data_IF_734205401894
#
_entry.id   IF_734205401894
#
_cell.length_a   1.000
_cell.length_b   1.000
_cell.length_c   1.000
_cell.angle_alpha   90.00
_cell.angle_beta   90.00
_cell.angle_gamma   90.00
#
_symmetry.space_group_name_H-M   'P 1'
#
loop_
_entity.id
_entity.type
_entity.pdbx_description
1 polymer ?
#
# COMPACT_ATOMS: atom_id res chain seq x y z
N UNK A 1 -15.56 -13.22 -15.66
CA UNK A 1 -15.04 -12.29 -14.66
C UNK A 1 -13.54 -11.73 -14.63
N UNK A 2 -13.09 -10.78 -14.90
CA UNK A 2 -11.95 -10.66 -14.10
C UNK A 2 -12.07 -10.35 -12.52
N UNK A 3 -11.23 -11.27 -12.03
CA UNK A 3 -10.76 -10.62 -10.84
C UNK A 3 -10.54 -9.27 -10.32
N UNK A 4 -11.10 -9.09 -9.24
CA UNK A 4 -11.30 -7.32 -8.85
C UNK A 4 -10.00 -7.57 -8.06
N UNK A 5 -8.59 -7.59 -8.74
CA UNK A 5 -7.12 -7.15 -8.19
C UNK A 5 -6.33 -7.27 -9.07
N UNK A 6 -5.19 -6.85 -9.10
CA UNK A 6 -3.87 -6.83 -9.61
C UNK A 6 -2.95 -7.79 -8.77
N UNK A 7 -2.15 -8.95 -9.28
CA UNK A 7 -1.32 -9.29 -8.47
C UNK A 7 0.17 -9.16 -9.38
N UNK A 8 1.23 -8.93 -9.09
CA UNK A 8 2.28 -8.45 -9.43
C UNK A 8 3.59 -9.12 -8.52
N UNK A 9 4.82 -9.36 -9.31
CA UNK A 9 5.45 -10.39 -8.23
C UNK A 9 7.09 -9.60 -9.22
N UNK A 10 7.90 -9.34 -8.07
CA UNK A 10 9.21 -8.82 -8.90
C UNK A 10 10.45 -9.45 -7.91
N UNK A 11 11.52 -9.96 -8.40
CA UNK A 11 12.80 -10.28 -7.41
C UNK A 11 13.26 -9.32 -7.47
N UNK A 12 14.16 -8.68 -5.75
CA UNK A 12 14.32 -7.76 -5.51
C UNK A 12 15.78 -8.17 -4.67
N UNK A 13 17.30 -7.99 -5.24
CA UNK A 13 18.68 -7.79 -4.49
C UNK A 13 18.66 -7.82 -3.39
N UNK A 14 17.51 -7.88 -2.44
CA UNK A 14 17.70 -7.57 -1.33
C UNK A 14 16.63 -8.74 -0.02
N UNK A 15 17.27 -8.34 1.00
CA UNK A 15 16.68 -9.55 2.46
C UNK A 15 15.29 -9.56 2.59
N UNK A 16 14.70 -10.20 3.02
CA UNK A 16 13.08 -9.87 3.34
C UNK A 16 13.40 -8.89 4.37
N UNK A 17 14.08 -8.72 5.51
CA UNK A 17 14.14 -8.13 6.67
C UNK A 17 14.42 -6.43 6.15
N UNK A 18 15.49 -6.23 4.69
CA UNK A 18 15.43 -4.86 4.49
C UNK A 18 14.49 -4.23 3.73
N UNK A 19 13.92 -5.24 3.09
CA UNK A 19 12.80 -4.60 2.25
C UNK A 19 11.41 -4.41 3.61
N UNK A 20 11.45 -4.99 4.14
CA UNK A 20 10.18 -5.28 5.18
C UNK A 20 10.63 -3.71 6.04
N UNK A 21 12.01 -3.87 6.17
CA UNK A 21 11.81 -2.35 7.27
C UNK A 21 11.78 -1.08 6.18
N UNK A 22 11.21 -1.08 5.02
CA UNK A 22 10.79 -0.13 4.19
C UNK A 22 9.72 -0.20 4.29
N UNK A 23 9.32 -1.33 3.78
CA UNK A 23 7.73 -1.44 3.70
C UNK A 23 6.50 -1.23 5.54
N UNK A 24 7.13 -1.65 6.38
CA UNK A 24 6.85 -0.96 7.92
C UNK A 24 7.41 0.26 8.69
N UNK A 25 8.10 1.46 7.43
CA UNK A 25 8.34 2.81 7.80
C UNK A 25 7.53 3.55 6.50
N UNK A 26 6.27 3.99 7.75
CA UNK A 26 5.31 4.96 6.73
C UNK A 26 5.76 6.07 6.38
N UNK A 27 7.08 6.99 6.96
CA UNK A 27 7.95 8.04 6.12
C UNK A 27 8.95 7.61 4.80
N UNK A 28 8.66 6.44 4.26
CA UNK A 28 9.19 5.97 3.41
C UNK A 28 8.55 5.33 2.18
N UNK A 29 7.27 5.35 2.68
CA UNK A 29 5.89 4.82 1.48
C UNK A 29 6.19 6.04 0.31
N UNK A 30 6.62 7.31 0.33
CA UNK A 30 6.13 8.32 -0.94
C UNK A 30 7.24 7.15 -1.81
N UNK A 31 8.36 6.68 -1.35
CA UNK A 31 9.43 6.24 -2.44
C UNK A 31 9.04 4.97 -2.82
N UNK A 32 8.12 4.72 -2.75
CA UNK A 32 7.48 3.29 -3.33
C UNK A 32 6.71 3.51 -4.35
N UNK A 33 5.86 4.58 -4.23
CA UNK A 33 4.99 4.98 -5.06
C UNK A 33 5.44 6.06 -6.34
N UNK A 34 4.93 5.24 -7.74
CA UNK A 34 5.37 5.48 -8.71
C UNK A 34 5.05 7.44 -9.22
N UNK A 35 4.21 7.46 -8.79
CA UNK A 35 3.59 8.75 -9.25
C UNK A 35 4.22 9.75 -8.05
N UNK A 36 3.09 10.67 -7.85
CA UNK A 36 2.97 12.12 -6.78
C UNK A 36 1.54 11.50 -5.84
N UNK A 37 1.13 10.37 -5.57
CA UNK A 37 -0.29 10.20 -5.09
C UNK A 37 0.41 10.36 -3.62
N UNK A 38 1.29 9.65 -2.97
CA UNK A 38 1.02 9.31 -1.92
C UNK A 38 2.73 10.23 -1.55
N UNK A 39 2.14 11.10 -0.20
CA UNK A 39 3.47 12.26 0.01
C UNK A 39 3.76 11.89 1.45
N UNK A 40 4.06 12.79 2.42
CA UNK A 40 5.05 12.48 3.68
C UNK A 40 3.93 11.68 4.79
N UNK A 41 4.26 11.16 5.62
CA UNK A 41 3.23 10.30 6.53
C UNK A 41 2.78 11.33 7.39
N UNK A 42 1.97 11.61 8.21
CA UNK A 42 1.53 12.21 9.50
C UNK A 42 2.38 12.04 10.22
N UNK A 43 2.25 10.64 10.62
CA UNK A 43 2.70 10.25 11.84
C UNK A 43 4.07 9.33 11.28
N UNK A 44 5.11 9.13 11.50
CA UNK A 44 6.66 8.23 11.55
C UNK A 44 6.88 7.25 12.20
N UNK A 45 5.97 7.30 13.07
CA UNK A 45 5.93 5.66 13.62
C UNK A 45 5.94 4.48 13.43
N UNK A 46 6.97 3.76 12.68
CA UNK A 46 6.81 2.23 12.43
C UNK A 46 5.64 1.38 12.48
N UNK A 47 5.57 0.87 11.49
CA UNK A 47 3.82 -0.10 11.48
C UNK A 47 5.32 -1.28 12.11
N UNK A 48 4.35 -2.07 13.36
CA UNK A 48 4.66 -2.88 14.33
C UNK A 48 3.81 -4.24 14.70
N UNK A 49 2.19 -3.89 14.54
CA UNK A 49 1.19 -5.02 14.52
C UNK A 49 0.14 -4.65 13.65
N UNK A 50 -0.18 -5.81 13.58
CA UNK A 50 -1.47 -5.66 13.17
C UNK A 50 -2.54 -5.29 14.15
N UNK A 51 -3.77 -4.49 13.13
CA UNK A 51 -4.21 -3.22 14.23
C UNK A 51 -3.88 -1.77 14.13
N UNK A 52 -2.76 -2.14 14.06
CA UNK A 52 -2.21 -0.45 13.79
C UNK A 52 -2.57 0.10 13.21
N UNK A 53 -3.07 1.77 13.56
CA UNK A 53 -3.47 2.69 12.55
C UNK A 53 -2.33 3.69 12.06
N UNK A 54 -2.08 4.16 10.86
CA UNK A 54 -1.08 5.02 10.05
C UNK A 54 -1.46 5.51 9.58
N UNK A 55 -1.48 6.60 9.07
CA UNK A 55 -2.04 7.91 7.92
C UNK A 55 -0.79 8.70 7.21
N UNK A 56 -1.19 8.83 6.09
CA UNK A 56 -0.44 9.06 5.22
C UNK A 56 -0.73 10.78 3.99
N UNK A 57 -0.69 11.51 4.35
CA UNK A 57 -0.76 12.67 3.25
C UNK A 57 -0.65 12.04 2.05
N UNK A 58 -1.74 12.68 0.71
CA UNK A 58 -2.19 12.13 -0.20
C UNK A 58 -2.69 13.36 -1.12
N UNK A 59 -1.96 13.62 -2.52
CA UNK A 59 -2.39 14.44 -3.51
C UNK A 59 -2.96 13.84 -4.39
N UNK A 60 -4.71 14.31 -4.80
CA UNK A 60 -4.99 13.38 -5.78
C UNK A 60 -6.34 14.50 -6.70
N UNK A 61 -5.51 15.31 -7.58
CA UNK A 61 -6.61 16.16 -8.37
C UNK A 61 -8.12 15.93 -8.51
N UNK A 62 -8.17 14.43 -8.62
CA UNK A 62 -9.91 13.55 -8.88
C UNK A 62 -10.61 13.68 -7.03
N UNK A 63 -9.75 13.83 -6.26
CA UNK A 63 -10.06 13.79 -5.41
C UNK A 63 -10.55 15.51 -4.40
N UNK A 64 -10.09 16.37 -5.22
CA UNK A 64 -10.26 17.68 -4.71
C UNK A 64 -8.72 18.53 -4.20
N UNK A 65 -7.62 17.32 -4.40
CA UNK A 65 -6.06 18.06 -4.21
C UNK A 65 -5.81 16.86 -2.66
N UNK A 66 -5.00 18.15 -1.89
CA UNK A 66 -4.98 17.24 -0.74
C UNK A 66 -5.71 16.48 0.13
N UNK A 67 -5.28 15.38 0.69
CA UNK A 67 -5.75 14.57 1.83
C UNK A 67 -5.24 13.72 2.07
N UNK A 68 -5.96 13.23 3.71
CA UNK A 68 -4.91 12.61 4.51
C UNK A 68 -6.20 11.10 4.30
N UNK A 69 -5.28 10.03 4.55
CA UNK A 69 -6.02 8.71 4.39
C UNK A 69 -5.36 7.69 5.92
N UNK A 70 -6.06 6.80 6.32
CA UNK A 70 -5.97 6.08 7.41
C UNK A 70 -5.99 5.16 6.89
N UNK A 71 -4.59 4.37 7.35
CA UNK A 71 -4.61 2.67 6.81
C UNK A 71 -4.51 2.12 8.24
N UNK A 72 -5.31 1.03 8.30
CA UNK A 72 -5.65 -0.08 9.00
C UNK A 72 -4.50 -0.96 8.46
N UNK A 73 -3.68 -1.43 9.29
CA UNK A 73 -3.06 -2.91 9.13
C UNK A 73 -3.29 -3.72 9.59
N UNK A 74 -3.80 -4.30 9.02
CA UNK A 74 -4.41 -6.03 8.54
C UNK A 74 -3.56 -7.32 9.07
N UNK A 75 -2.64 -7.32 7.61
CA UNK A 75 -1.32 -8.07 7.86
C UNK A 75 -0.10 -7.71 8.41
N UNK A 76 0.35 -8.25 9.26
CA UNK A 76 1.78 -8.20 9.81
C UNK A 76 2.23 -9.24 10.20
N UNK A 77 3.53 -9.80 9.54
CA UNK A 77 4.25 -11.18 9.73
C UNK A 77 5.47 -10.61 9.60
N UNK A 78 6.39 -10.13 10.03
CA UNK A 78 7.48 -9.65 10.23
C UNK A 78 8.66 -10.27 9.09
N UNK A 79 9.11 -9.45 8.07
CA UNK A 79 9.74 -10.22 7.24
C UNK A 79 9.45 -11.14 6.40
N UNK A 80 8.14 -11.32 6.48
CA UNK A 80 7.27 -12.44 5.54
C UNK A 80 6.00 -11.27 5.00
N UNK A 81 5.09 -10.47 5.68
CA UNK A 81 3.99 -10.45 4.86
C UNK A 81 3.29 -9.23 5.66
N UNK A 82 3.04 -7.79 5.21
CA UNK A 82 2.53 -6.78 5.60
C UNK A 82 1.56 -5.70 4.49
N UNK A 83 -0.10 -5.64 5.23
CA UNK A 83 -0.89 -5.21 4.48
C UNK A 83 -1.60 -4.18 5.51
N UNK A 84 -2.73 -3.48 4.59
CA UNK A 84 -3.54 -2.44 5.28
C UNK A 84 -4.42 -1.87 3.93
N UNK A 85 -5.32 -1.30 5.04
CA UNK A 85 -6.78 -0.98 4.51
C UNK A 85 -6.59 0.34 4.58
N UNK A 86 -6.66 1.16 3.17
CA UNK A 86 -7.16 2.64 3.50
C UNK A 86 -8.27 2.80 3.73
N UNK A 87 -8.35 4.35 4.43
CA UNK A 87 -9.80 4.06 4.80
C UNK A 87 -9.79 6.05 5.31
N UNK A 88 -11.18 6.08 5.79
CA UNK A 88 -11.07 7.05 6.96
C UNK A 88 -11.56 7.13 8.29
N UNK A 89 -11.18 8.26 9.01
CA UNK A 89 -11.65 7.87 10.69
C UNK A 89 -13.20 8.45 10.55
N UNK A 90 -13.99 8.02 11.09
CA UNK A 90 -14.98 8.86 12.08
C UNK A 90 -14.23 10.05 12.80
N UNK A 91 -15.47 10.68 13.65
CA UNK A 91 -15.52 12.07 14.45
C UNK A 91 -15.04 11.10 15.77
N UNK A 92 -15.76 9.78 16.07
CA UNK A 92 -15.38 9.07 17.16
C UNK A 92 -13.92 7.97 16.95
N UNK A 93 -13.25 8.42 16.30
CA UNK A 93 -11.48 7.37 15.98
C UNK A 93 -12.06 6.55 15.24
N UNK A 94 -13.16 6.19 14.66
CA UNK A 94 -13.56 4.49 14.09
C UNK A 94 -13.17 4.44 12.66
N UNK A 95 -12.54 3.25 12.22
CA UNK A 95 -12.00 3.27 10.97
C UNK A 95 -12.98 3.09 10.47
N UNK A 96 -13.63 3.54 8.74
CA UNK A 96 -14.44 2.86 7.73
C UNK A 96 -13.48 2.41 6.90
N UNK A 97 -13.09 1.55 5.66
CA UNK A 97 -12.25 0.68 4.87
C UNK A 97 -13.03 1.55 4.05
N UNK A 98 -11.91 1.76 2.71
CA UNK A 98 -12.46 2.17 1.15
C UNK A 98 -13.11 1.00 0.93
N UNK A 99 -12.87 -0.52 1.39
CA UNK A 99 -13.17 -1.81 0.24
C UNK A 99 -12.23 -2.60 -0.57
N UNK A 100 -10.76 -1.57 -0.68
CA UNK A 100 -9.60 -1.80 -0.81
C UNK A 100 -8.61 -2.52 -0.04
N UNK A 101 -7.51 -2.85 -0.12
CA UNK A 101 -6.41 -2.92 0.55
C UNK A 101 -5.23 -3.67 -0.14
N UNK A 102 -3.83 -3.37 0.22
CA UNK A 102 -2.67 -3.08 -0.43
C UNK A 102 -1.67 -4.35 0.48
N UNK A 103 -1.38 -5.27 0.32
CA UNK A 103 -0.88 -6.50 0.69
C UNK A 103 0.80 -6.63 -0.02
N UNK A 104 2.17 -6.70 0.71
CA UNK A 104 3.02 -7.48 -0.01
C UNK A 104 3.60 -9.15 0.81
N UNK A 105 3.84 -10.43 0.34
CA UNK A 105 4.39 -11.02 0.55
C UNK A 105 5.59 -10.66 0.36
N UNK A 106 6.70 -11.27 1.32
CA UNK A 106 7.76 -11.55 0.79
C UNK A 106 8.57 -13.40 0.58
N UNK A 107 8.98 -13.40 -0.41
CA UNK A 107 9.33 -15.08 0.17
C UNK A 107 11.02 -14.89 -0.21
N UNK A 108 11.82 -15.45 0.49
CA UNK A 108 13.76 -15.51 0.08
C UNK A 108 13.66 -16.21 -1.02
N UNK A 109 14.10 -15.97 -1.75
CA UNK A 109 15.03 -16.53 -2.91
C UNK A 109 16.19 -16.57 -3.58
N UNK A 110 17.05 -17.10 -3.12
CA UNK A 110 18.74 -17.62 -2.98
C UNK A 110 18.80 -15.87 -2.53
N UNK A 111 19.96 -15.11 -3.37
CA UNK A 111 20.33 -13.98 -2.31
C UNK A 111 18.98 -12.23 -2.90
N UNK A 112 18.02 -12.81 -2.75
CA UNK A 112 17.20 -11.88 -2.78
C UNK A 112 16.12 -12.22 -2.48
N UNK A 113 14.68 -11.30 -2.75
CA UNK A 113 13.60 -11.77 -2.29
C UNK A 113 12.17 -11.54 -3.55
N UNK A 114 11.71 -12.17 -3.66
CA UNK A 114 10.38 -12.27 -4.37
C UNK A 114 9.20 -11.54 -3.74
N UNK A 115 8.72 -10.63 -4.13
CA UNK A 115 8.15 -9.23 -3.36
C UNK A 115 6.54 -9.21 -4.25
N UNK A 116 5.86 -10.06 -3.90
CA UNK A 116 4.01 -9.82 -4.38
C UNK A 116 3.47 -9.02 -3.67
N UNK A 117 2.96 -7.78 -4.51
CA UNK A 117 1.99 -7.14 -4.05
C UNK A 117 0.98 -7.14 -4.58
N UNK A 118 -0.33 -7.17 -3.73
CA UNK A 118 -1.44 -7.04 -3.97
C UNK A 118 -2.04 -6.00 -3.83
N UNK A 119 -2.96 -5.32 -5.19
CA UNK A 119 -4.23 -4.32 -4.64
C UNK A 119 -5.32 -5.12 -5.23
N UNK A 120 -6.18 -5.24 -3.77
CA UNK A 120 -7.64 -6.32 -4.42
C UNK A 120 -9.01 -5.01 -4.11
N UNK A 121 -9.62 -4.48 -4.99
CA UNK A 121 -10.65 -3.62 -4.64
C UNK A 121 -12.25 -4.21 -4.97
N UNK A 122 -12.08 -5.76 -4.46
CA UNK A 122 -13.23 -6.52 -4.81
C UNK A 122 -14.35 -6.00 -3.43
N UNK A 123 -14.20 -5.56 -2.37
CA UNK A 123 -14.71 -4.86 -1.25
C UNK A 123 -15.73 -4.07 -1.04
N UNK A 124 -14.73 -3.02 -2.80
CA UNK A 124 -15.88 -1.40 -2.97
C UNK A 124 -17.19 -1.95 -3.02
N UNK A 125 -17.93 -1.24 -2.12
CA UNK A 125 -19.12 -0.42 -2.31
C UNK A 125 -19.94 0.09 -4.00
N UNK A 126 -20.69 -0.53 -4.63
CA UNK A 126 -21.25 0.06 -5.66
C UNK A 126 -21.45 1.19 -5.60
N UNK A 127 -22.37 1.90 -4.28
CA UNK A 127 -22.17 3.48 -4.20
C UNK A 127 -21.02 3.82 -4.06
N UNK A 128 -19.95 3.96 -4.03
CA UNK A 128 -18.54 4.36 -3.67
C UNK A 128 -18.06 4.18 -5.26
N UNK A 129 -18.15 3.34 -6.19
CA UNK A 129 -18.30 3.21 -7.37
C UNK A 129 -18.76 4.15 -8.19
N UNK A 130 -19.86 3.83 -8.18
CA UNK A 130 -20.91 5.37 -8.70
C UNK A 130 -20.46 6.14 -8.79
N UNK A 131 -20.06 7.24 -7.53
CA UNK A 131 -19.87 7.89 -6.68
C UNK A 131 -18.24 8.30 -7.53
N UNK A 132 -17.18 8.04 -7.37
CA UNK A 132 -15.69 7.86 -8.14
C UNK A 132 -15.44 7.18 -9.55
N UNK A 133 -16.27 6.79 -10.39
CA UNK A 133 -16.20 6.60 -11.54
C UNK A 133 -15.49 5.30 -11.43
N UNK A 134 -14.20 5.34 -11.47
CA UNK A 134 -13.13 4.03 -12.15
C UNK A 134 -12.45 3.75 -10.93
N UNK A 135 -12.74 3.01 -10.62
CA UNK A 135 -11.58 2.08 -9.33
C UNK A 135 -10.99 0.32 -10.12
N UNK A 136 -9.54 0.23 -10.17
CA UNK A 136 -8.68 1.48 -9.91
C UNK A 136 -8.15 2.73 -10.58
N UNK A 137 -8.02 3.75 -10.02
CA UNK A 137 -7.86 4.64 -11.00
C UNK A 137 -5.99 4.61 -11.90
N UNK A 138 -5.65 3.62 -11.72
CA UNK A 138 -4.50 2.99 -12.32
C UNK A 138 -5.06 1.77 -13.28
N UNK A 139 -3.90 1.48 -14.02
CA UNK A 139 -3.75 0.13 -14.75
C UNK A 139 -2.26 -0.58 -13.49
N UNK A 140 -2.92 -1.96 -14.05
CA UNK A 140 -1.85 -3.16 -13.18
C UNK A 140 -0.24 -2.66 -13.14
N UNK A 141 0.10 -2.06 -14.41
CA UNK A 141 1.39 -1.52 -14.44
C UNK A 141 2.11 -0.69 -13.44
N UNK A 142 1.25 -0.08 -12.81
CA UNK A 142 1.48 0.97 -11.94
C UNK A 142 1.99 0.10 -10.51
N UNK A 143 1.66 -1.48 -10.39
CA UNK A 143 2.07 -2.32 -9.68
C UNK A 143 3.79 -2.49 -9.55
N UNK A 144 3.99 -2.77 -11.09
CA UNK A 144 5.51 -3.32 -11.35
C UNK A 144 5.98 -1.95 -11.74
N UNK A 145 5.62 -0.86 -11.53
CA UNK A 145 6.52 0.42 -11.30
C UNK A 145 6.78 1.09 -9.88
N UNK A 146 5.66 0.09 -8.83
CA UNK A 146 5.78 0.82 -7.02
C UNK A 146 6.85 -0.43 -6.85
N UNK A 147 6.55 -2.10 -7.34
CA UNK A 147 8.11 -2.85 -7.11
C UNK A 147 9.21 -2.35 -7.62
N UNK A 148 9.57 -1.77 -8.50
CA UNK A 148 10.69 -1.32 -8.88
C UNK A 148 11.14 0.18 -8.24
N UNK A 149 10.38 0.61 -7.92
CA UNK A 149 10.38 2.30 -7.00
C UNK A 149 10.85 1.22 -5.49
N UNK A 150 10.50 0.40 -4.87
CA UNK A 150 10.95 -0.11 -3.50
C UNK A 150 12.36 -1.00 -3.93
N UNK A 151 12.89 -1.35 -4.79
CA UNK A 151 14.01 -1.66 -5.04
C UNK A 151 14.51 -0.77 -5.40
N UNK A 152 14.52 0.24 -6.05
CA UNK A 152 15.68 1.25 -5.83
C UNK A 152 16.04 2.03 -4.73
N UNK A 153 14.64 2.20 -3.15
CA UNK A 153 14.87 2.23 -1.93
C UNK A 153 15.41 1.77 -1.38
N UNK A 154 15.35 0.08 -1.73
CA UNK A 154 16.37 -0.76 -0.65
C UNK A 154 17.94 -1.29 -1.46
N UNK A 155 17.80 -0.92 -2.77
CA UNK A 155 19.22 -0.98 -3.15
C UNK A 155 20.55 -0.01 -3.19
N UNK A 156 19.49 1.23 -3.54
CA UNK A 156 20.14 2.67 -4.05
C UNK A 156 20.56 3.16 -2.29
#
# INVERSE_FOLDING_TARGET
MNAERYVVTRTIAATPAEIFAVLADPSRHQNTEPTDWVRDAVDTDPITTAGQMFAMNMYLPQAGGDYVTHNLVDVFDAERSIGWKPGVLDDAGNHTAGGWFWRYDLVPNGDGTDVTLTYDWSGTSQDFRDRVGKIPIFAEDYLAESLASLERSVVG
#
